data_IF_053015428625
#
_entry.id   IF_053015428625
#
_cell.length_a   1.000
_cell.length_b   1.000
_cell.length_c   1.000
_cell.angle_alpha   90.00
_cell.angle_beta   90.00
_cell.angle_gamma   90.00
#
_symmetry.space_group_name_H-M   'P 1'
#
loop_
_entity.id
_entity.type
_entity.pdbx_description
1 polymer ?
#
# COMPACT_ATOMS: atom_id res chain seq x y z
N UNK A 1 20.37 2.69 3.03
CA UNK A 1 18.91 3.49 3.91
C UNK A 1 18.06 2.07 3.67
N UNK A 2 16.53 2.30 4.53
CA UNK A 2 15.69 0.66 5.14
C UNK A 2 14.99 1.58 3.88
N UNK A 3 14.26 0.82 3.58
CA UNK A 3 13.26 0.73 2.61
C UNK A 3 11.94 0.19 3.43
N UNK A 4 10.88 1.00 3.49
CA UNK A 4 9.67 0.43 3.91
C UNK A 4 8.28 1.08 3.33
N UNK A 5 7.23 -0.23 3.37
CA UNK A 5 6.01 0.66 2.81
C UNK A 5 5.43 -0.30 3.67
N UNK A 6 4.37 1.03 3.31
CA UNK A 6 3.08 1.34 4.09
C UNK A 6 2.42 0.65 3.68
N UNK A 7 1.16 0.56 4.21
CA UNK A 7 -0.11 -0.12 3.62
C UNK A 7 -1.35 0.18 4.75
N UNK A 8 -1.94 1.24 4.25
CA UNK A 8 -3.04 2.68 4.72
C UNK A 8 -4.36 1.68 4.49
N UNK A 9 -5.14 0.97 5.86
CA UNK A 9 -6.26 0.16 5.68
C UNK A 9 -7.80 0.92 5.40
N UNK A 10 -7.82 2.27 4.37
CA UNK A 10 -8.39 3.40 4.21
C UNK A 10 -8.26 3.89 2.55
N UNK A 11 -8.86 3.81 1.31
CA UNK A 11 -9.06 4.36 0.47
C UNK A 11 -9.65 5.94 0.65
N UNK A 12 -10.45 6.00 1.56
CA UNK A 12 -11.36 6.98 1.38
C UNK A 12 -10.38 8.22 1.47
N UNK A 13 -10.08 9.01 0.83
CA UNK A 13 -10.06 10.63 0.72
C UNK A 13 -10.01 11.26 2.06
N UNK A 14 -9.14 11.87 2.86
CA UNK A 14 -8.93 12.11 4.04
C UNK A 14 -9.22 10.92 5.17
N UNK A 15 -8.40 10.11 4.89
CA UNK A 15 -8.25 9.40 6.09
C UNK A 15 -7.96 9.44 7.63
N UNK A 16 -8.34 9.39 8.47
CA UNK A 16 -7.08 9.51 9.59
C UNK A 16 -6.23 8.71 9.79
N UNK A 17 -6.47 7.18 9.22
CA UNK A 17 -4.84 6.70 9.32
C UNK A 17 -4.32 7.24 8.02
N UNK A 18 -4.43 7.25 6.65
CA UNK A 18 -3.43 8.15 5.94
C UNK A 18 -2.82 9.44 6.63
N UNK A 19 -3.60 9.97 7.13
CA UNK A 19 -2.77 11.16 7.98
C UNK A 19 -1.76 11.12 8.85
N UNK A 20 -2.12 9.99 9.85
CA UNK A 20 -1.02 9.10 10.77
C UNK A 20 -0.14 8.54 10.52
N UNK A 21 -0.66 7.89 9.10
CA UNK A 21 0.61 7.51 8.23
C UNK A 21 1.72 8.37 7.56
N UNK A 22 0.83 9.48 7.35
CA UNK A 22 2.29 10.52 6.80
C UNK A 22 2.70 11.40 8.14
N UNK A 23 2.26 11.43 9.32
CA UNK A 23 3.03 11.33 10.73
C UNK A 23 4.01 10.61 10.75
N UNK A 24 3.46 9.36 10.52
CA UNK A 24 5.28 8.38 10.63
C UNK A 24 6.23 8.44 9.76
N UNK A 25 5.77 8.95 8.61
CA UNK A 25 6.77 9.08 7.57
C UNK A 25 7.65 10.42 7.73
N UNK A 26 7.28 11.16 8.59
CA UNK A 26 8.23 12.18 8.66
C UNK A 26 9.05 12.13 10.12
N UNK A 27 8.73 11.52 10.54
CA UNK A 27 9.34 10.93 11.90
C UNK A 27 10.60 9.95 11.62
N UNK A 28 9.93 9.04 10.84
CA UNK A 28 11.45 8.30 9.52
C UNK A 28 12.03 8.91 8.49
N UNK A 29 11.75 10.48 8.87
CA UNK A 29 13.03 11.38 7.93
C UNK A 29 14.50 10.94 8.14
N UNK A 30 15.37 11.27 6.68
CA UNK A 30 16.12 10.31 6.91
C UNK A 30 17.06 8.89 7.27
N UNK A 31 16.24 8.39 7.97
CA UNK A 31 16.60 6.82 8.58
C UNK A 31 15.44 5.95 7.54
N UNK A 32 14.70 6.43 7.09
CA UNK A 32 14.26 5.05 5.64
C UNK A 32 13.45 5.89 5.16
N UNK A 33 13.54 5.44 3.62
CA UNK A 33 12.86 5.78 2.63
C UNK A 33 11.27 4.88 2.58
N UNK A 34 10.31 5.71 2.76
CA UNK A 34 9.34 5.15 3.41
C UNK A 34 8.34 5.08 1.76
N UNK A 35 7.75 4.60 1.49
CA UNK A 35 6.46 4.42 0.51
C UNK A 35 5.47 3.77 0.63
N UNK A 36 3.99 4.19 0.00
CA UNK A 36 2.66 3.79 0.18
C UNK A 36 2.29 2.82 -0.82
N UNK A 37 1.72 1.16 -0.72
CA UNK A 37 0.73 0.39 -1.71
C UNK A 37 -0.40 1.06 -1.85
N UNK A 38 -0.73 1.39 -3.21
CA UNK A 38 -1.72 1.29 -3.50
C UNK A 38 -2.74 0.00 -3.90
N UNK A 39 -4.05 -0.29 -3.19
CA UNK A 39 -4.22 -1.59 -3.75
C UNK A 39 -5.77 -1.16 -4.18
N UNK A 40 -6.10 -0.03 -4.46
CA UNK A 40 -7.20 0.23 -4.97
C UNK A 40 -8.18 -0.54 -5.82
N UNK A 41 -7.19 -1.18 -7.04
CA UNK A 41 -7.76 -2.16 -7.94
C UNK A 41 -7.78 -3.57 -7.62
N UNK A 42 -7.21 -3.80 -6.37
CA UNK A 42 -7.01 -5.31 -6.03
C UNK A 42 -8.43 -5.91 -6.00
N UNK A 43 -8.84 -6.54 -6.52
CA UNK A 43 -9.91 -7.66 -6.19
C UNK A 43 -9.94 -8.36 -4.46
N UNK A 44 -11.52 -8.17 -4.29
CA UNK A 44 -11.75 -9.13 -3.17
C UNK A 44 -11.22 -10.74 -3.81
N UNK A 45 -10.71 -11.38 -2.74
CA UNK A 45 -10.18 -12.98 -3.35
C UNK A 45 -11.32 -13.88 -3.95
N UNK A 46 -11.22 -14.29 -4.85
CA UNK A 46 -12.04 -15.35 -5.34
C UNK A 46 -11.31 -16.15 -6.52
N UNK A 47 -11.11 -17.83 -5.97
CA UNK A 47 -10.37 -18.46 -6.82
C UNK A 47 -10.99 -18.59 -8.50
N UNK A 48 -11.70 -18.10 -8.87
CA UNK A 48 -12.24 -18.02 -10.06
C UNK A 48 -11.30 -17.15 -10.84
N UNK A 49 -10.28 -16.47 -10.16
CA UNK A 49 -9.80 -15.27 -10.67
C UNK A 49 -7.94 -15.93 -10.93
N UNK A 50 -8.14 -16.66 -10.24
CA UNK A 50 -6.57 -17.07 -10.27
C UNK A 50 -5.72 -17.40 -11.52
N UNK A 51 -6.51 -17.86 -12.38
CA UNK A 51 -6.21 -18.08 -13.87
C UNK A 51 -6.77 -17.32 -15.13
N UNK A 52 -5.85 -16.46 -15.68
CA UNK A 52 -4.70 -15.80 -15.29
C UNK A 52 -4.54 -15.35 -14.19
N UNK A 53 -3.16 -14.92 -13.66
CA UNK A 53 -3.16 -13.87 -12.76
C UNK A 53 -3.38 -12.46 -13.53
N UNK A 54 -4.23 -11.77 -12.75
CA UNK A 54 -4.35 -9.92 -12.77
C UNK A 54 -3.54 -9.23 -12.63
N UNK A 55 -3.21 -8.82 -13.92
CA UNK A 55 -1.77 -7.99 -13.96
C UNK A 55 -1.95 -6.76 -12.61
N UNK A 56 -2.78 -6.60 -11.67
CA UNK A 56 -3.04 -5.68 -10.21
C UNK A 56 -2.55 -6.45 -9.60
N UNK A 57 -1.75 -7.75 -9.41
CA UNK A 57 -1.84 -8.66 -8.44
C UNK A 57 -0.13 -8.96 -8.79
N UNK A 58 0.39 -7.98 -9.52
CA UNK A 58 2.23 -8.63 -10.58
C UNK A 58 2.14 -7.08 -9.31
N UNK A 59 1.77 -5.51 -9.59
CA UNK A 59 2.42 -4.14 -8.86
C UNK A 59 2.27 -4.50 -7.56
N UNK A 60 1.56 -5.07 -7.04
CA UNK A 60 1.40 -5.49 -5.31
C UNK A 60 2.51 -5.74 -4.83
N UNK A 61 2.94 -7.00 -5.57
CA UNK A 61 4.26 -7.82 -5.00
C UNK A 61 5.18 -7.43 -5.18
N UNK A 62 5.49 -6.62 -5.84
CA UNK A 62 7.62 -6.08 -6.49
C UNK A 62 7.20 -5.12 -5.40
#
# INVERSE_FOLDING_TARGET
>A
MKNILFIVGSLRKGSFNHQLAKEAEKMLADKANVSYLDYSQVPVFNQDLESPVLPVLAEVRE
#
